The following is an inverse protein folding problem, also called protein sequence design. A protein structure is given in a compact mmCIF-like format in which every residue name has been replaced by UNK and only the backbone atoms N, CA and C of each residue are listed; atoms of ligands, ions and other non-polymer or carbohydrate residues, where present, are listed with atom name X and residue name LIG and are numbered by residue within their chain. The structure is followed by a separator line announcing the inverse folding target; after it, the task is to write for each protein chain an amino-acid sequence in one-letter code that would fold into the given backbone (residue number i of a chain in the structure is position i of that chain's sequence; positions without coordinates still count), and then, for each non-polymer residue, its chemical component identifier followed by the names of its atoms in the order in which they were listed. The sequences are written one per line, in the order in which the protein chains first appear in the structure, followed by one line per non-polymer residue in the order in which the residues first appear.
data_IF_313772656559
#
_entry.id   IF_313772656559
#
_cell.length_a   1.000
_cell.length_b   1.000
_cell.length_c   1.000
_cell.angle_alpha   90.00
_cell.angle_beta   90.00
_cell.angle_gamma   90.00
#
_symmetry.space_group_name_H-M   'P 1'
#
loop_
_entity.id
_entity.type
_entity.pdbx_description
1 polymer ?
#
# COMPACT_ATOMS: atom_id res chain seq x y z
N UNK A 1 -27.65 -10.45 -64.71
CA UNK A 1 -28.54 -9.59 -63.69
C UNK A 1 -28.66 -10.52 -62.44
N UNK A 2 -28.59 -9.27 -61.22
CA UNK A 2 -28.96 -9.49 -60.07
C UNK A 2 -29.75 -11.26 -59.37
N UNK A 3 -29.31 -11.40 -58.43
CA UNK A 3 -29.64 -10.86 -56.88
C UNK A 3 -28.82 -11.69 -55.81
N UNK A 4 -27.22 -11.28 -55.35
CA UNK A 4 -26.83 -11.08 -54.24
C UNK A 4 -27.98 -10.20 -53.71
N UNK A 5 -28.85 -10.75 -52.72
CA UNK A 5 -29.09 -10.60 -51.39
C UNK A 5 -29.56 -11.93 -50.03
N UNK A 6 -29.29 -12.03 -49.54
CA UNK A 6 -29.55 -13.07 -48.44
C UNK A 6 -28.42 -13.65 -47.51
N UNK A 7 -27.69 -12.32 -47.36
CA UNK A 7 -26.26 -12.56 -46.22
C UNK A 7 -26.20 -11.44 -45.66
N UNK A 8 -27.26 -10.32 -45.32
CA UNK A 8 -27.28 -9.02 -44.79
C UNK A 8 -28.98 -9.25 -43.77
N UNK A 9 -28.43 -9.62 -42.47
CA UNK A 9 -29.77 -9.41 -41.63
C UNK A 9 -28.59 -9.51 -39.97
N UNK A 10 -28.42 -8.21 -39.98
CA UNK A 10 -27.88 -7.81 -38.46
C UNK A 10 -27.64 -8.36 -36.96
N UNK A 11 -26.59 -8.99 -37.19
CA UNK A 11 -26.17 -8.71 -36.12
C UNK A 11 -26.15 -7.36 -35.25
N UNK A 12 -26.95 -6.89 -34.81
CA UNK A 12 -27.12 -5.90 -34.33
C UNK A 12 -28.36 -6.52 -32.92
N UNK A 13 -28.19 -6.01 -31.32
CA UNK A 13 -28.73 -6.04 -30.69
C UNK A 13 -28.13 -7.96 -29.99
N UNK A 14 -27.98 -7.89 -29.03
CA UNK A 14 -27.87 -7.44 -27.55
C UNK A 14 -27.01 -8.24 -27.00
N UNK A 15 -25.38 -8.26 -26.82
CA UNK A 15 -24.45 -8.33 -26.16
C UNK A 15 -24.01 -7.14 -25.34
N UNK A 16 -25.06 -6.89 -24.46
CA UNK A 16 -24.90 -5.48 -23.31
C UNK A 16 -23.39 -6.38 -22.56
N UNK A 17 -22.83 -6.53 -23.08
CA UNK A 17 -21.11 -6.95 -22.09
C UNK A 17 -21.17 -5.79 -21.07
N UNK A 18 -22.21 -5.62 -19.45
CA UNK A 18 -21.94 -4.82 -18.51
C UNK A 18 -20.47 -5.43 -18.37
N UNK A 19 -19.43 -4.50 -19.20
CA UNK A 19 -18.31 -4.99 -18.50
C UNK A 19 -18.09 -3.86 -17.10
N UNK A 20 -18.73 -3.77 -16.26
CA UNK A 20 -18.43 -3.24 -14.82
C UNK A 20 -17.19 -3.60 -14.61
N UNK A 21 -16.10 -3.26 -15.43
CA UNK A 21 -14.61 -2.97 -15.41
C UNK A 21 -14.44 -1.78 -13.64
N UNK A 22 -14.87 -2.28 -12.54
CA UNK A 22 -14.26 -1.56 -11.25
C UNK A 22 -12.48 -1.29 -12.05
N UNK A 23 -12.72 0.07 -12.92
CA UNK A 23 -11.33 0.78 -13.10
C UNK A 23 -10.65 1.00 -11.48
N UNK A 24 -10.11 0.29 -10.79
CA UNK A 24 -9.54 0.46 -9.61
C UNK A 24 -8.57 1.60 -10.41
N UNK A 25 -8.89 2.95 -10.22
CA UNK A 25 -7.90 4.18 -10.68
C UNK A 25 -6.74 3.56 -9.74
N UNK A 26 -5.34 3.44 -10.71
CA UNK A 26 -4.36 3.23 -10.48
C UNK A 26 -3.47 4.55 -9.63
N UNK A 27 -3.97 3.78 -8.12
CA UNK A 27 -3.00 4.19 -7.09
C UNK A 27 -1.59 5.01 -7.32
N UNK A 28 -1.52 5.79 -6.06
CA UNK A 28 0.05 6.13 -5.88
C UNK A 28 0.49 4.85 -4.90
N UNK A 29 2.05 4.76 -6.13
CA UNK A 29 2.62 3.36 -5.11
C UNK A 29 4.10 3.94 -5.33
N UNK A 30 4.76 3.58 -3.91
CA UNK A 30 5.90 3.94 -3.81
C UNK A 30 6.74 2.63 -3.08
N UNK A 31 7.91 2.15 -4.18
CA UNK A 31 8.40 0.86 -4.18
C UNK A 31 10.12 1.15 -3.46
N UNK A 32 10.91 0.55 -2.71
CA UNK A 32 11.99 0.88 -2.21
C UNK A 32 12.57 -0.83 -1.90
N UNK A 33 13.35 -1.60 -2.63
CA UNK A 33 13.88 -3.08 -2.80
C UNK A 33 15.23 -2.69 -2.63
N UNK A 34 16.04 -2.69 -1.46
CA UNK A 34 17.26 -3.10 -1.24
C UNK A 34 17.51 -4.00 -0.43
N UNK A 35 19.03 -4.22 -0.24
CA UNK A 35 19.66 -5.57 0.19
C UNK A 35 18.99 -5.66 1.89
N UNK A 36 18.35 -6.49 2.59
CA UNK A 36 17.84 -6.39 3.35
C UNK A 36 16.66 -5.85 4.12
N UNK A 37 16.04 -4.42 3.21
CA UNK A 37 15.38 -4.16 3.50
C UNK A 37 14.52 -3.77 2.03
N UNK A 38 13.26 -4.06 2.42
CA UNK A 38 11.99 -3.25 1.39
C UNK A 38 10.87 -2.77 1.56
N UNK A 39 10.79 -1.52 1.62
CA UNK A 39 9.54 -0.83 1.54
C UNK A 39 8.19 -0.87 0.36
N UNK A 40 7.33 -0.82 0.98
CA UNK A 40 6.38 -0.01 -0.30
C UNK A 40 5.40 -0.07 0.39
N UNK A 41 5.02 1.50 -0.15
CA UNK A 41 3.64 2.13 0.12
C UNK A 41 2.86 2.33 -0.99
N UNK A 42 1.56 1.77 -0.31
CA UNK A 42 0.56 2.03 -1.26
C UNK A 42 -0.45 3.21 -1.16
N UNK A 43 -0.88 4.42 -1.67
CA UNK A 43 -2.39 5.22 -1.37
C UNK A 43 -3.08 5.32 -2.54
N UNK A 44 -4.44 5.63 -2.29
CA UNK A 44 -5.01 6.21 -3.77
C UNK A 44 -4.18 7.78 -4.44
N UNK A 45 -3.89 8.51 -4.04
CA UNK A 45 -2.98 9.43 -4.88
C UNK A 45 -1.55 9.68 -4.17
N UNK A 46 -0.52 10.35 -4.76
CA UNK A 46 0.36 11.23 -3.77
C UNK A 46 0.12 12.17 -3.05
N UNK A 47 -0.79 13.01 -3.06
CA UNK A 47 -1.49 13.30 -2.06
C UNK A 47 -1.85 13.36 -0.82
N UNK A 48 -2.64 11.74 -0.72
CA UNK A 48 -3.13 11.16 0.29
C UNK A 48 -1.58 10.44 1.07
N UNK A 49 -0.80 9.98 -0.05
CA UNK A 49 0.84 9.76 0.40
C UNK A 49 1.10 10.33 1.32
N UNK A 50 1.43 11.81 0.98
CA UNK A 50 1.89 13.16 1.97
C UNK A 50 1.19 13.81 2.75
N UNK A 51 0.11 12.80 3.14
CA UNK A 51 -0.35 13.32 4.53
C UNK A 51 0.15 12.10 5.30
N UNK A 52 0.53 11.03 5.37
CA UNK A 52 1.33 9.79 6.79
C UNK A 52 1.98 10.94 7.22
N UNK A 53 2.07 10.63 8.15
CA UNK A 53 2.37 11.44 9.38
C UNK A 53 3.37 10.76 10.72
N UNK A 54 4.68 10.98 10.92
CA UNK A 54 5.49 10.31 11.70
C UNK A 54 5.52 11.45 12.85
N UNK A 55 5.77 11.39 14.19
CA UNK A 55 6.53 12.48 15.24
C UNK A 55 7.44 12.92 15.21
N UNK A 56 8.04 14.14 15.77
CA UNK A 56 8.92 15.04 15.32
C UNK A 56 10.19 14.08 15.61
N UNK A 57 9.86 13.13 16.91
CA UNK A 57 11.12 12.36 16.99
C UNK A 57 11.45 11.11 16.35
N UNK A 58 10.81 10.82 14.99
CA UNK A 58 10.77 9.52 14.39
C UNK A 58 10.75 8.13 14.83
N UNK A 59 10.08 8.02 15.48
CA UNK A 59 9.82 6.93 16.57
C UNK A 59 8.06 6.66 16.84
N UNK A 60 7.73 7.35 16.39
CA UNK A 60 5.55 6.82 16.24
C UNK A 60 5.19 7.18 15.03
N UNK A 61 4.41 6.39 14.17
CA UNK A 61 3.12 6.93 13.24
C UNK A 61 2.15 7.65 13.77
N UNK A 62 1.73 8.73 13.74
CA UNK A 62 1.30 9.43 14.27
C UNK A 62 -0.38 9.14 13.11
N UNK A 63 0.14 9.80 11.85
CA UNK A 63 -1.41 9.13 11.37
C UNK A 63 -1.32 8.47 10.14
N UNK A 64 -2.03 7.96 9.76
CA UNK A 64 -2.36 7.04 8.58
C UNK A 64 -3.63 7.48 8.14
N UNK A 65 -3.44 7.82 6.51
CA UNK A 65 -4.79 8.31 5.61
C UNK A 65 -5.68 7.09 5.35
N UNK A 66 -6.57 7.15 4.91
CA UNK A 66 -7.57 6.06 4.56
C UNK A 66 -7.24 5.36 3.03
N UNK A 67 -6.99 4.58 3.09
CA UNK A 67 -6.77 3.57 1.85
C UNK A 67 -5.17 3.28 1.50
N UNK A 68 -4.34 4.29 2.99
CA UNK A 68 -2.92 3.99 2.32
C UNK A 68 -2.26 2.84 3.22
N UNK A 69 -1.04 2.63 2.83
CA UNK A 69 -1.01 0.89 3.59
C UNK A 69 0.56 1.33 3.33
N UNK A 70 1.11 0.54 4.55
CA UNK A 70 2.66 0.73 4.51
C UNK A 70 2.82 -0.74 4.82
N UNK A 71 4.09 -1.58 3.98
CA UNK A 71 4.34 -2.71 4.47
C UNK A 71 5.61 -2.47 4.02
N UNK A 72 6.48 -3.16 4.78
CA UNK A 72 7.90 -3.12 4.57
C UNK A 72 8.52 -4.42 5.59
N UNK A 73 9.23 -5.03 5.28
CA UNK A 73 10.44 -6.51 5.18
C UNK A 73 12.03 -6.05 5.15
N UNK A 74 12.49 -6.17 6.61
CA UNK A 74 13.74 -6.00 7.47
C UNK A 74 14.46 -7.42 7.88
N UNK A 75 15.13 -7.73 6.75
CA UNK A 75 16.32 -8.88 7.70
C UNK A 75 17.32 -8.36 8.22
N UNK A 76 17.49 -8.37 9.71
CA UNK A 76 18.87 -8.48 10.64
C UNK A 76 19.08 -10.08 11.22
N UNK A 77 19.62 -9.40 12.39
CA UNK A 77 20.53 -10.32 13.15
C UNK A 77 19.31 -11.45 14.26
N UNK A 78 18.01 -10.68 14.44
CA UNK A 78 16.89 -11.55 14.44
C UNK A 78 15.87 -12.74 13.47
N UNK A 79 16.41 -11.90 12.33
CA UNK A 79 15.57 -13.00 11.22
C UNK A 79 14.94 -11.80 10.49
N UNK A 80 14.04 -12.06 9.69
CA UNK A 80 13.60 -11.72 8.89
C UNK A 80 11.66 -10.74 9.42
N UNK A 81 12.07 -9.50 9.35
CA UNK A 81 10.51 -9.33 10.12
C UNK A 81 9.57 -8.30 8.91
N UNK A 82 8.60 -8.76 8.85
CA UNK A 82 7.36 -8.11 8.04
C UNK A 82 6.53 -7.53 8.85
N UNK A 83 6.25 -6.06 8.54
CA UNK A 83 5.45 -5.00 9.19
C UNK A 83 4.17 -5.21 7.88
N UNK A 84 3.15 -4.87 8.10
CA UNK A 84 1.92 -4.42 7.28
C UNK A 84 1.49 -3.37 8.39
N UNK A 85 0.87 -2.18 7.75
CA UNK A 85 0.36 -1.17 8.71
C UNK A 85 -0.87 -0.70 7.87
N UNK A 86 -1.92 -0.59 8.19
CA UNK A 86 -3.65 -0.41 7.26
C UNK A 86 -4.69 0.56 7.96
N UNK A 87 -4.71 1.27 7.82
CA UNK A 87 -6.20 1.69 8.31
C UNK A 87 -7.32 0.91 7.57
N UNK A 88 -8.31 0.34 8.98
CA UNK A 88 -9.08 -0.31 8.75
C UNK A 88 -10.37 0.24 9.57
N UNK A 89 -11.49 1.15 8.98
CA UNK A 89 -11.75 2.03 9.42
C UNK A 89 -11.68 3.30 10.38
N UNK A 90 -11.67 3.30 11.38
CA UNK A 90 -11.18 4.46 12.62
C UNK A 90 -9.86 3.93 13.21
N UNK A 91 -9.37 2.67 12.87
CA UNK A 91 -8.30 2.03 13.71
C UNK A 91 -6.90 1.56 12.92
N UNK A 92 -5.87 1.52 13.60
CA UNK A 92 -4.11 1.34 12.45
C UNK A 92 -4.39 0.04 12.93
N UNK A 93 -4.05 -0.78 11.86
CA UNK A 93 -4.27 -1.96 12.15
C UNK A 93 -2.61 -2.53 11.69
N UNK A 94 -1.68 -3.09 12.81
CA UNK A 94 -0.16 -3.33 12.67
C UNK A 94 -0.40 -5.28 12.48
N UNK A 95 -0.23 -5.57 11.29
CA UNK A 95 0.10 -7.19 10.97
C UNK A 95 1.66 -7.21 11.27
N UNK A 96 2.42 -8.12 12.05
CA UNK A 96 3.49 -8.19 11.87
C UNK A 96 3.85 -9.48 12.07
N UNK A 97 4.90 -9.89 11.28
CA UNK A 97 5.50 -11.41 11.73
C UNK A 97 7.05 -11.37 11.71
N UNK A 98 8.01 -12.39 12.26
CA UNK A 98 8.98 -12.70 12.36
C UNK A 98 9.44 -14.31 11.59
N UNK A 99 10.14 -13.93 10.35
CA UNK A 99 10.13 -15.11 9.64
C UNK A 99 9.15 -16.31 8.96
N UNK A 100 8.43 -15.41 8.53
CA UNK A 100 6.76 -15.98 8.59
C UNK A 100 5.93 -15.94 9.11
N UNK A 101 6.14 -16.41 10.48
CA UNK A 101 5.50 -16.62 11.85
C UNK A 101 4.41 -15.22 12.33
N UNK A 102 3.16 -15.66 12.18
CA UNK A 102 2.10 -14.14 13.01
C UNK A 102 2.63 -14.05 14.05
N UNK A 103 2.91 -12.78 14.77
CA UNK A 103 3.30 -12.64 15.67
C UNK A 103 2.09 -11.85 16.74
N UNK A 104 2.29 -11.30 17.94
CA UNK A 104 1.65 -10.44 18.29
C UNK A 104 2.28 -9.20 18.24
N UNK A 105 1.90 -7.96 17.79
CA UNK A 105 2.12 -6.51 17.94
C UNK A 105 2.32 -5.94 19.12
N UNK A 106 3.67 -6.66 20.41
CA UNK A 106 3.50 -5.89 21.34
C UNK A 106 5.11 -4.78 21.38
N UNK A 107 5.24 -4.63 22.76
CA UNK A 107 6.42 -3.66 23.11
C UNK A 107 7.34 -4.28 22.53
N UNK A 108 8.17 -5.57 21.92
CA UNK A 108 9.44 -4.81 21.61
C UNK A 108 8.99 -5.03 20.24
N UNK A 109 7.99 -5.45 19.53
CA UNK A 109 8.03 -5.12 17.88
C UNK A 109 7.39 -3.48 17.26
N UNK A 110 6.77 -2.68 18.56
CA UNK A 110 6.63 -1.35 18.60
C UNK A 110 8.09 -0.79 18.72
N UNK A 111 9.00 -1.23 19.42
CA UNK A 111 10.56 -0.59 19.27
C UNK A 111 11.34 -0.74 18.49
N UNK A 112 11.04 -2.23 17.97
CA UNK A 112 11.74 -2.52 16.21
C UNK A 112 11.20 -1.87 15.81
N UNK A 113 9.79 -1.31 15.74
CA UNK A 113 9.33 -0.47 14.52
C UNK A 113 9.48 0.88 14.43
N UNK A 114 9.99 1.17 15.44
CA UNK A 114 10.41 2.91 16.03
C UNK A 114 11.81 3.15 15.34
N UNK A 115 12.50 1.89 15.61
CA UNK A 115 13.70 2.13 15.13
C UNK A 115 14.12 2.09 13.56
N UNK A 116 13.18 1.11 12.78
CA UNK A 116 12.53 1.86 11.30
C UNK A 116 12.38 3.22 11.00
N UNK A 117 11.56 4.11 11.87
CA UNK A 117 10.91 4.77 11.17
C UNK A 117 11.73 6.09 10.76
N UNK A 118 13.37 6.19 11.42
CA UNK A 118 14.06 7.49 10.64
C UNK A 118 14.88 6.46 9.14
N UNK A 119 15.17 5.32 9.21
CA UNK A 119 15.11 5.09 7.88
C UNK A 119 13.90 5.31 6.73
N UNK A 120 12.80 4.61 6.75
CA UNK A 120 11.45 5.07 6.35
C UNK A 120 11.37 6.32 5.65
N UNK A 121 11.58 7.53 7.04
CA UNK A 121 11.40 8.71 6.59
C UNK A 121 12.33 9.33 5.46
N UNK A 122 13.76 8.70 5.57
CA UNK A 122 14.75 9.51 4.63
C UNK A 122 14.73 8.71 3.74
N UNK A 123 14.18 7.38 3.26
CA UNK A 123 14.22 7.22 1.95
C UNK A 123 12.92 7.53 1.23
N UNK A 124 11.71 7.76 1.97
CA UNK A 124 10.49 8.37 1.02
C UNK A 124 10.46 9.62 1.14
N UNK A 125 11.22 10.64 1.63
CA UNK A 125 11.45 11.54 0.89
C UNK A 125 10.40 12.71 1.40
N UNK A 126 9.41 11.93 3.09
CA UNK A 126 8.31 12.54 3.18
C UNK A 126 9.16 13.95 4.06
N UNK A 127 8.68 15.50 3.86
CA UNK A 127 9.07 16.75 5.00
C UNK A 127 8.94 16.12 6.32
N UNK A 128 9.68 16.46 7.16
CA UNK A 128 9.59 16.56 8.74
C UNK A 128 9.20 17.76 8.92
N UNK A 129 7.88 18.00 9.71
CA UNK A 129 7.50 19.46 10.46
C UNK A 129 7.15 20.60 9.68
N UNK A 130 6.21 21.40 10.29
CA UNK A 130 5.15 21.26 11.05
C UNK A 130 3.79 21.84 10.06
N UNK A 131 2.93 21.51 10.93
CA UNK A 131 1.38 21.62 10.96
C UNK A 131 0.88 21.90 11.84
#
# INVERSE_FOLDING_TARGET
MSVFIKFRLLFIAGVSFVISACVTLPGHRQTIDEENFFLNITAPTLAIKNEIRFNSEKTELLFLPKGAQLEFVVSDNLGKHQLSVQKHQETIVYNYRLNGQKMTFGVNEKEWFASQIPIIIDKIGLKYGQG
#
